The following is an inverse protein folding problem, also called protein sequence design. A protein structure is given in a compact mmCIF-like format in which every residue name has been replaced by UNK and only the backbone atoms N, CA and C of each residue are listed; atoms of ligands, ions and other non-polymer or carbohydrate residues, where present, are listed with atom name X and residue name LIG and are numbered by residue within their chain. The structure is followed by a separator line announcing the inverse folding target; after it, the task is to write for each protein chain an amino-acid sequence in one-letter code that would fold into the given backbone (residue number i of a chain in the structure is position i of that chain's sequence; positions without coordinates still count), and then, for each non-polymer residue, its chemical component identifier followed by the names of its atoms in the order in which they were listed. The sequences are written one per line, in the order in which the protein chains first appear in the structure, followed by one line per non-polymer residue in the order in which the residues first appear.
data_IF_140320830904
#
_entry.id   IF_140320830904
#
_cell.length_a   1.000
_cell.length_b   1.000
_cell.length_c   1.000
_cell.angle_alpha   90.00
_cell.angle_beta   90.00
_cell.angle_gamma   90.00
#
_symmetry.space_group_name_H-M   'P 1'
#
loop_
_entity.id
_entity.type
_entity.pdbx_description
1 polymer ?
#
# COMPACT_ATOMS: atom_id res chain seq x y z
N UNK A 1 -28.98 -11.56 -21.85
CA UNK A 1 -29.17 -12.01 -19.96
C UNK A 1 -29.19 -12.88 -19.38
N UNK A 2 -27.75 -13.85 -19.42
CA UNK A 2 -28.18 -15.58 -18.64
C UNK A 2 -28.65 -15.27 -17.18
N UNK A 3 -29.91 -16.11 -17.63
CA UNK A 3 -30.69 -16.47 -15.91
C UNK A 3 -29.66 -17.56 -14.88
N UNK A 4 -29.01 -18.26 -15.49
CA UNK A 4 -28.43 -19.19 -14.90
C UNK A 4 -26.79 -19.28 -14.91
N UNK A 5 -25.87 -17.80 -14.12
CA UNK A 5 -24.57 -17.20 -14.68
C UNK A 5 -23.85 -18.65 -13.50
N UNK A 6 -22.69 -18.60 -14.26
CA UNK A 6 -21.79 -20.13 -13.67
C UNK A 6 -21.27 -18.98 -12.37
N UNK A 7 -21.11 -19.68 -11.09
CA UNK A 7 -20.61 -19.34 -9.58
C UNK A 7 -20.10 -20.35 -9.27
N UNK A 8 -18.79 -19.62 -8.37
CA UNK A 8 -18.16 -20.51 -7.43
C UNK A 8 -18.34 -20.03 -6.09
N UNK A 9 -18.10 -20.80 -5.01
CA UNK A 9 -17.95 -20.72 -3.85
C UNK A 9 -16.63 -19.33 -3.40
N UNK A 10 -17.00 -18.67 -2.66
CA UNK A 10 -15.96 -17.62 -2.46
C UNK A 10 -14.38 -18.48 -2.06
N UNK A 11 -15.19 -19.94 -1.15
CA UNK A 11 -13.55 -20.43 -0.74
C UNK A 11 -12.95 -21.16 -1.79
N UNK A 12 -13.46 -21.41 -2.95
CA UNK A 12 -12.89 -22.39 -4.41
C UNK A 12 -11.46 -21.42 -3.99
N UNK A 13 -10.61 -22.45 -4.36
CA UNK A 13 -8.87 -22.09 -4.76
C UNK A 13 -9.28 -21.64 -6.17
N UNK A 14 -8.14 -20.56 -6.47
CA UNK A 14 -7.27 -20.42 -7.91
C UNK A 14 -7.56 -21.12 -8.93
N UNK A 15 -6.85 -22.26 -8.61
CA UNK A 15 -6.65 -23.20 -9.43
C UNK A 15 -8.01 -24.08 -10.22
N UNK A 16 -9.32 -24.58 -9.02
CA UNK A 16 -10.82 -24.52 -9.35
C UNK A 16 -11.21 -23.38 -9.89
N UNK A 17 -10.96 -22.14 -9.54
CA UNK A 17 -11.67 -21.22 -10.60
C UNK A 17 -11.34 -20.87 -11.94
N UNK A 18 -9.81 -21.24 -11.79
CA UNK A 18 -9.61 -21.61 -13.49
C UNK A 18 -9.76 -22.00 -14.02
N UNK A 19 -9.61 -23.97 -13.64
CA UNK A 19 -10.28 -24.97 -14.34
C UNK A 19 -12.23 -24.79 -14.18
N UNK A 20 -12.73 -23.91 -13.83
CA UNK A 20 -14.03 -24.03 -13.83
C UNK A 20 -14.16 -23.03 -15.17
N UNK A 21 -13.46 -21.52 -15.36
CA UNK A 21 -13.53 -21.04 -16.51
C UNK A 21 -13.01 -21.51 -17.92
N UNK A 22 -11.61 -22.02 -17.21
CA UNK A 22 -11.53 -22.14 -18.92
C UNK A 22 -12.49 -23.54 -18.99
N UNK A 23 -12.79 -24.64 -18.52
CA UNK A 23 -13.53 -25.51 -18.77
C UNK A 23 -15.08 -25.09 -19.41
N UNK A 24 -15.48 -23.91 -19.09
CA UNK A 24 -17.25 -23.41 -19.44
C UNK A 24 -16.88 -22.21 -20.17
N UNK A 25 -15.47 -21.77 -21.03
CA UNK A 25 -15.07 -20.44 -21.88
C UNK A 25 -15.77 -19.48 -21.23
N UNK A 26 -15.21 -19.30 -20.11
CA UNK A 26 -15.80 -17.86 -19.48
C UNK A 26 -15.08 -16.93 -18.85
N UNK A 27 -14.94 -15.97 -19.14
CA UNK A 27 -13.77 -14.52 -18.65
C UNK A 27 -13.96 -14.27 -16.95
N UNK A 28 -15.39 -14.26 -17.12
CA UNK A 28 -15.74 -13.88 -15.39
C UNK A 28 -16.71 -14.76 -14.62
N UNK A 29 -16.26 -15.21 -13.49
CA UNK A 29 -16.68 -15.94 -12.59
C UNK A 29 -17.28 -15.50 -11.41
N UNK A 30 -18.26 -14.79 -11.11
CA UNK A 30 -19.23 -14.30 -10.24
C UNK A 30 -18.47 -15.71 -9.11
N UNK A 31 -17.88 -15.39 -7.64
CA UNK A 31 -18.37 -15.91 -6.65
C UNK A 31 -19.19 -15.65 -5.79
N UNK A 32 -19.80 -16.65 -4.58
CA UNK A 32 -21.38 -16.41 -3.99
C UNK A 32 -20.37 -16.46 -2.49
N UNK A 33 -21.20 -16.69 -1.92
CA UNK A 33 -21.46 -17.43 -0.37
C UNK A 33 -22.23 -18.51 0.00
N UNK A 34 -22.32 -19.09 0.89
CA UNK A 34 -23.12 -20.22 0.81
C UNK A 34 -24.91 -20.11 1.04
N UNK A 35 -25.08 -18.74 1.09
CA UNK A 35 -26.38 -18.59 1.08
C UNK A 35 -26.80 -18.10 -0.41
N UNK A 36 -25.24 -18.06 -1.43
CA UNK A 36 -25.92 -17.82 -2.73
C UNK A 36 -26.15 -16.22 -3.28
N UNK A 37 -25.58 -15.85 -2.35
CA UNK A 37 -24.91 -14.06 -2.29
C UNK A 37 -24.30 -13.99 -3.15
N UNK A 38 -24.14 -12.99 -3.88
CA UNK A 38 -22.97 -12.54 -4.51
C UNK A 38 -22.03 -11.79 -3.65
N UNK A 39 -20.81 -12.52 -3.27
CA UNK A 39 -19.65 -12.19 -2.61
C UNK A 39 -18.33 -11.45 -3.45
N UNK A 40 -18.17 -11.62 -4.52
CA UNK A 40 -17.08 -10.83 -5.35
C UNK A 40 -16.90 -11.41 -6.71
N UNK A 41 -16.28 -11.43 -7.67
CA UNK A 41 -15.80 -11.70 -8.98
C UNK A 41 -14.40 -11.93 -9.68
N UNK A 42 -14.06 -13.55 -9.52
CA UNK A 42 -13.07 -13.82 -10.07
C UNK A 42 -13.35 -13.47 -12.01
N UNK A 43 -11.94 -13.06 -12.66
CA UNK A 43 -11.54 -12.99 -13.93
C UNK A 43 -10.34 -14.00 -14.68
N UNK A 44 -10.56 -14.18 -15.40
CA UNK A 44 -9.61 -14.98 -16.13
C UNK A 44 -8.08 -14.55 -15.97
N UNK A 45 -8.24 -12.79 -16.14
CA UNK A 45 -6.85 -12.48 -16.61
C UNK A 45 -6.01 -12.20 -14.97
N UNK A 46 -6.74 -12.12 -13.88
CA UNK A 46 -6.42 -12.05 -12.80
C UNK A 46 -5.81 -13.50 -12.27
N UNK A 47 -6.58 -14.84 -12.20
CA UNK A 47 -6.19 -16.01 -11.69
C UNK A 47 -5.06 -16.64 -12.78
N UNK A 48 -5.22 -15.89 -14.15
CA UNK A 48 -3.74 -16.41 -15.30
C UNK A 48 -2.82 -15.39 -14.94
N UNK A 49 -2.95 -14.07 -14.06
CA UNK A 49 -1.75 -13.63 -13.68
C UNK A 49 -1.61 -12.61 -14.94
N UNK A 50 -1.98 -12.95 -16.20
CA UNK A 50 -1.69 -12.08 -17.41
C UNK A 50 -1.29 -10.62 -17.72
N UNK A 51 -1.59 -10.26 -16.52
CA UNK A 51 -2.20 -8.69 -16.52
C UNK A 51 -0.79 -7.84 -15.98
N UNK A 52 0.26 -7.90 -16.72
CA UNK A 52 1.86 -7.55 -16.34
C UNK A 52 0.90 -6.24 -16.57
N UNK A 53 1.72 -5.33 -15.42
CA UNK A 53 1.30 -3.86 -15.27
C UNK A 53 2.96 -3.26 -15.26
N UNK A 54 3.60 -2.18 -16.19
CA UNK A 54 4.54 -1.99 -16.24
C UNK A 54 4.44 -1.00 -16.10
N UNK A 55 3.93 -0.20 -14.63
CA UNK A 55 4.03 0.75 -13.42
C UNK A 55 5.45 0.44 -12.89
N UNK A 56 5.72 1.27 -12.33
CA UNK A 56 6.83 0.65 -11.45
C UNK A 56 6.41 1.04 -10.30
N UNK A 57 6.81 0.06 -9.32
CA UNK A 57 6.46 0.37 -7.74
C UNK A 57 7.65 0.81 -7.00
N UNK A 58 7.54 2.10 -6.12
CA UNK A 58 9.01 2.60 -5.11
C UNK A 58 8.24 2.02 -4.01
N UNK A 59 9.28 0.84 -3.50
CA UNK A 59 9.31 0.69 -1.95
C UNK A 59 10.20 1.37 -0.62
N UNK A 60 9.84 2.01 -0.05
CA UNK A 60 10.30 3.22 0.54
C UNK A 60 11.29 2.17 1.58
N UNK A 61 12.47 1.94 1.90
CA UNK A 61 13.27 0.97 2.47
C UNK A 61 14.48 1.51 3.43
N UNK A 62 14.62 2.73 3.30
CA UNK A 62 15.76 4.02 3.71
C UNK A 62 15.79 4.02 5.34
N UNK A 63 14.72 3.65 6.14
CA UNK A 63 14.25 4.61 7.34
C UNK A 63 15.13 3.61 8.93
N UNK A 64 15.34 4.73 9.39
CA UNK A 64 16.06 3.69 10.57
C UNK A 64 15.95 2.74 11.91
N UNK A 65 14.27 3.29 11.85
CA UNK A 65 13.52 2.45 12.54
C UNK A 65 13.82 2.36 13.97
N UNK A 66 14.17 3.79 14.27
CA UNK A 66 14.75 3.91 15.63
C UNK A 66 13.68 3.26 17.11
N UNK A 67 12.28 3.65 16.60
CA UNK A 67 11.45 3.40 17.48
C UNK A 67 11.23 1.95 17.53
N UNK A 68 11.60 1.15 16.96
CA UNK A 68 12.03 -0.35 17.31
C UNK A 68 13.26 -0.79 17.36
N UNK A 69 14.37 -0.27 18.05
CA UNK A 69 15.29 -0.80 19.05
C UNK A 69 14.77 -1.82 20.22
N UNK A 70 15.30 -2.36 20.21
CA UNK A 70 16.50 -3.38 20.31
C UNK A 70 16.88 -4.26 18.48
N UNK A 71 15.13 -4.18 18.26
CA UNK A 71 15.39 -5.06 16.84
C UNK A 71 16.12 -4.36 15.65
N UNK A 72 16.13 -3.32 15.80
CA UNK A 72 16.46 -2.73 14.62
C UNK A 72 18.17 -2.17 14.71
N UNK A 73 19.20 -2.64 16.06
CA UNK A 73 20.26 -2.32 15.96
C UNK A 73 21.08 -2.98 14.67
N UNK A 74 20.48 -4.23 14.38
CA UNK A 74 21.31 -5.42 13.17
C UNK A 74 20.50 -5.30 12.14
N UNK A 75 19.41 -5.18 12.12
CA UNK A 75 18.57 -5.08 11.23
C UNK A 75 17.81 -4.55 10.39
N UNK A 76 17.72 -3.54 9.43
CA UNK A 76 17.20 -2.55 9.05
C UNK A 76 15.25 -3.03 9.12
N UNK A 77 14.83 -2.10 9.70
CA UNK A 77 13.08 -2.19 9.60
C UNK A 77 12.42 -3.08 8.53
N UNK A 78 12.33 -2.74 7.57
CA UNK A 78 11.89 -3.87 6.20
C UNK A 78 12.35 -5.28 6.51
N UNK A 79 13.66 -5.50 6.97
CA UNK A 79 13.89 -7.05 6.98
C UNK A 79 13.45 -7.34 8.35
N UNK A 80 12.82 -6.86 9.41
CA UNK A 80 12.28 -7.47 10.59
C UNK A 80 11.00 -8.23 10.40
N UNK A 81 11.47 -9.90 10.94
CA UNK A 81 10.46 -10.88 10.20
C UNK A 81 9.04 -10.69 10.90
N UNK A 82 8.01 -10.47 10.02
CA UNK A 82 6.53 -10.51 10.42
C UNK A 82 6.05 -11.94 9.81
N UNK A 83 6.01 -12.47 10.79
CA UNK A 83 5.55 -14.27 10.33
C UNK A 83 6.56 -15.27 10.20
N UNK A 84 6.48 -15.46 8.59
CA UNK A 84 7.57 -16.60 8.34
C UNK A 84 8.39 -15.57 7.52
N UNK A 85 8.57 -14.81 7.05
CA UNK A 85 9.31 -13.65 6.49
C UNK A 85 9.86 -12.71 6.78
N UNK A 86 10.19 -11.75 6.07
CA UNK A 86 10.67 -10.28 5.93
C UNK A 86 9.39 -9.17 5.30
N UNK A 87 8.90 -8.57 6.31
CA UNK A 87 8.18 -7.60 6.20
C UNK A 87 8.13 -6.91 4.16
N UNK A 88 9.45 -6.64 3.96
CA UNK A 88 9.53 -5.85 2.87
C UNK A 88 9.09 -7.73 1.63
N UNK A 89 9.67 -8.38 1.74
CA UNK A 89 9.14 -9.38 1.63
C UNK A 89 7.60 -9.69 1.19
N UNK A 90 7.33 -9.51 1.73
CA UNK A 90 5.91 -9.43 2.24
C UNK A 90 5.02 -8.46 1.27
N UNK A 91 5.45 -7.50 1.24
CA UNK A 91 5.25 -6.36 0.46
C UNK A 91 5.13 -6.51 -0.94
N UNK A 92 6.51 -7.27 -1.50
CA UNK A 92 6.72 -7.18 -2.96
C UNK A 92 5.82 -8.74 -3.36
N UNK A 93 5.83 -9.39 -2.63
CA UNK A 93 4.96 -10.43 -3.15
C UNK A 93 3.41 -10.03 -3.36
N UNK A 94 2.77 -9.25 -2.23
CA UNK A 94 1.47 -8.35 -2.77
C UNK A 94 1.44 -7.75 -4.06
N UNK A 95 2.81 -6.91 -4.59
CA UNK A 95 2.00 -6.26 -5.71
C UNK A 95 2.58 -7.24 -6.96
N UNK A 96 3.73 -8.25 -6.79
CA UNK A 96 3.81 -9.48 -7.58
C UNK A 96 2.54 -10.16 -8.36
N UNK A 97 2.05 -10.06 -6.94
CA UNK A 97 0.38 -10.79 -7.20
C UNK A 97 -0.81 -9.91 -7.83
N UNK A 98 -0.23 -8.64 -7.46
CA UNK A 98 -1.24 -7.50 -8.54
C UNK A 98 -1.08 -7.55 -9.70
N UNK A 99 0.19 -8.14 -10.32
CA UNK A 99 0.78 -8.17 -11.71
C UNK A 99 1.88 -7.17 -11.95
N UNK A 100 2.51 -6.54 -11.08
CA UNK A 100 3.78 -5.43 -11.00
C UNK A 100 5.17 -6.29 -10.93
N UNK A 101 6.02 -5.78 -11.69
CA UNK A 101 7.09 -6.87 -12.01
C UNK A 101 8.57 -6.01 -12.22
N UNK A 102 8.40 -4.32 -11.74
CA UNK A 102 9.58 -3.22 -12.09
C UNK A 102 9.38 -2.90 -10.68
N UNK A 103 10.13 -2.86 -10.05
CA UNK A 103 10.46 -2.38 -8.37
C UNK A 103 12.16 -1.22 -8.78
N UNK A 104 11.45 -0.39 -7.88
CA UNK A 104 12.41 0.74 -7.21
C UNK A 104 12.83 0.40 -5.32
N UNK A 105 13.58 -0.61 -5.18
CA UNK A 105 14.10 -0.02 -3.54
C UNK A 105 14.65 0.97 -2.95
N UNK A 106 14.22 2.30 -2.36
CA UNK A 106 14.86 2.81 -1.92
C UNK A 106 15.63 2.87 -0.48
N UNK A 107 17.14 2.76 -0.65
CA UNK A 107 17.91 2.29 0.83
C UNK A 107 18.90 3.23 0.83
N UNK A 108 18.93 3.11 2.21
CA UNK A 108 20.08 4.15 2.96
C UNK A 108 20.45 2.86 3.95
N UNK A 109 20.24 3.03 5.37
CA UNK A 109 20.72 2.18 6.60
C UNK A 109 20.92 0.72 6.26
N UNK A 110 21.58 0.33 6.40
CA UNK A 110 22.30 -1.22 6.48
C UNK A 110 21.43 -1.97 4.32
N UNK A 111 21.68 -0.81 3.71
CA UNK A 111 21.28 -1.01 2.31
C UNK A 111 21.92 -2.59 1.62
N UNK A 112 22.97 -2.67 1.97
CA UNK A 112 23.70 -4.13 1.64
C UNK A 112 22.96 -5.16 2.02
N UNK A 113 22.58 -5.46 3.18
CA UNK A 113 21.51 -6.54 3.77
C UNK A 113 19.78 -6.80 3.17
N UNK A 114 19.70 -5.17 2.33
CA UNK A 114 18.10 -5.74 1.44
C UNK A 114 18.89 -5.81 0.47
N UNK A 115 19.85 -5.51 -0.41
CA UNK A 115 20.46 -5.65 -1.93
C UNK A 115 20.91 -7.14 -1.49
N UNK A 116 21.78 -7.91 -0.67
CA UNK A 116 21.59 -9.80 -0.65
C UNK A 116 20.88 -10.45 -0.63
N UNK A 117 19.72 -9.81 0.09
CA UNK A 117 18.64 -10.67 0.36
C UNK A 117 17.54 -10.64 -1.14
N UNK A 118 17.06 -9.48 -1.59
CA UNK A 118 16.49 -9.57 -2.80
C UNK A 118 17.16 -9.20 -4.18
N UNK A 119 18.84 -9.23 -4.40
CA UNK A 119 19.25 -9.08 -5.67
C UNK A 119 18.54 -8.60 -6.81
N UNK A 120 18.54 -8.78 -8.13
CA UNK A 120 18.39 -8.06 -9.12
C UNK A 120 15.96 -8.43 -9.12
N UNK A 121 16.30 -8.90 -8.42
CA UNK A 121 14.38 -9.59 -8.51
C UNK A 121 14.31 -10.81 -9.36
N UNK A 122 15.61 -11.59 -10.13
CA UNK A 122 15.19 -12.39 -10.75
C UNK A 122 14.44 -13.60 -10.14
N UNK A 123 15.04 -13.84 -8.64
CA UNK A 123 14.43 -14.89 -7.71
C UNK A 123 12.38 -14.76 -7.86
N UNK A 124 11.77 -13.86 -8.20
CA UNK A 124 10.59 -13.81 -8.22
C UNK A 124 10.30 -13.24 -9.86
N UNK A 125 11.33 -13.42 -10.68
CA UNK A 125 10.79 -13.34 -12.28
C UNK A 125 10.39 -11.51 -12.14
N UNK A 126 11.41 -10.62 -11.48
CA UNK A 126 10.50 -9.10 -11.46
C UNK A 126 12.09 -8.54 -11.53
N UNK A 127 11.85 -7.35 -11.69
CA UNK A 127 13.11 -6.06 -11.83
C UNK A 127 13.21 -5.24 -11.27
N UNK A 128 14.20 -5.27 -9.62
CA UNK A 128 14.73 -4.80 -8.92
C UNK A 128 16.00 -3.60 -9.22
N UNK A 129 15.57 -2.53 -9.20
CA UNK A 129 16.40 -1.39 -9.18
C UNK A 129 16.81 -0.29 -7.56
N UNK A 130 17.71 -0.52 -6.89
CA UNK A 130 18.16 0.10 -6.28
C UNK A 130 18.25 1.58 -5.86
N UNK A 131 17.55 2.76 -5.33
CA UNK A 131 17.84 4.16 -4.97
C UNK A 131 18.32 4.10 -3.73
N UNK A 132 19.95 4.68 -4.35
CA UNK A 132 21.20 4.61 -2.88
C UNK A 132 20.51 6.22 -2.16
N UNK A 133 20.33 6.62 -1.33
CA UNK A 133 19.96 7.25 -0.26
C UNK A 133 21.45 7.73 0.01
N UNK A 134 21.86 8.91 -0.34
CA UNK A 134 23.20 9.36 1.10
C UNK A 134 22.81 10.04 2.24
N UNK A 135 21.37 10.59 2.13
CA UNK A 135 20.96 11.32 3.36
C UNK A 135 20.01 11.03 3.69
N UNK A 136 19.02 11.35 4.71
CA UNK A 136 17.74 11.31 4.94
C UNK A 136 16.64 11.76 3.84
N UNK A 137 16.21 11.60 2.75
CA UNK A 137 15.73 12.44 1.48
C UNK A 137 13.96 12.56 1.81
N UNK A 138 13.46 11.85 2.70
CA UNK A 138 12.16 12.31 3.06
C UNK A 138 11.50 11.35 2.36
N UNK A 139 10.34 11.00 2.47
CA UNK A 139 9.09 9.92 1.75
C UNK A 139 8.67 10.61 0.11
N UNK A 140 9.20 11.28 -0.35
CA UNK A 140 9.00 11.95 -2.09
C UNK A 140 10.14 11.92 -2.20
N UNK A 141 11.34 12.16 -1.64
CA UNK A 141 13.06 12.91 -1.78
C UNK A 141 13.24 11.83 -2.63
N UNK A 142 13.53 9.92 -2.29
CA UNK A 142 13.85 9.40 -2.87
C UNK A 142 13.14 9.28 -4.16
N UNK A 143 12.04 9.58 -4.89
CA UNK A 143 11.70 9.55 -6.20
C UNK A 143 12.02 10.70 -7.01
N UNK A 144 13.19 11.94 -6.88
CA UNK A 144 14.33 12.90 -7.47
C UNK A 144 15.33 12.16 -7.52
N UNK A 145 15.88 10.65 -7.30
CA UNK A 145 17.08 9.58 -7.10
C UNK A 145 16.36 8.85 -8.82
N UNK A 146 14.84 8.59 -9.17
CA UNK A 146 14.66 7.73 -10.36
C UNK A 146 15.41 8.36 -11.04
N UNK A 147 16.56 7.29 -11.96
CA UNK A 147 16.98 7.53 -13.48
C UNK A 147 16.47 8.75 -15.12
N UNK A 148 14.92 8.22 -14.77
CA UNK A 148 14.92 9.42 -15.90
C UNK A 148 12.88 9.11 -15.39
N UNK A 149 12.19 10.22 -16.21
CA UNK A 149 11.04 10.54 -15.69
C UNK A 149 10.14 8.99 -16.45
N UNK A 150 9.28 8.67 -15.37
CA UNK A 150 8.45 7.24 -16.26
C UNK A 150 7.31 7.66 -16.74
N UNK A 151 7.19 6.58 -18.01
CA UNK A 151 6.05 6.71 -18.61
C UNK A 151 4.68 6.81 -18.39
N UNK A 152 4.57 6.05 -17.04
CA UNK A 152 3.47 5.77 -16.41
C UNK A 152 3.12 6.19 -14.94
N UNK A 153 2.35 6.02 -14.01
CA UNK A 153 1.93 6.45 -13.71
C UNK A 153 3.28 5.43 -12.34
N UNK A 154 3.56 6.09 -11.05
CA UNK A 154 4.39 5.50 -10.19
C UNK A 154 2.87 4.84 -9.03
N UNK A 155 3.54 3.65 -8.10
CA UNK A 155 3.11 3.13 -6.96
C UNK A 155 4.33 3.79 -5.99
N UNK A 156 3.97 4.02 -4.70
CA UNK A 156 5.00 4.47 -4.04
C UNK A 156 4.77 3.83 -2.54
N UNK A 157 5.09 3.25 -1.67
CA UNK A 157 4.48 2.32 -0.56
C UNK A 157 5.95 2.82 0.70
N UNK A 158 5.62 2.80 1.48
CA UNK A 158 6.42 2.67 2.55
C UNK A 158 6.56 1.51 3.17
N UNK A 159 8.01 0.89 3.27
CA UNK A 159 8.08 -0.31 3.48
C UNK A 159 7.73 -1.01 4.85
N UNK A 160 7.06 -0.26 5.97
CA UNK A 160 7.03 -0.74 6.82
C UNK A 160 5.42 -0.63 7.17
N UNK A 161 4.92 -0.93 5.66
CA UNK A 161 3.16 -1.09 6.26
C UNK A 161 3.33 -1.90 5.45
N UNK A 162 2.50 -3.10 6.66
CA UNK A 162 1.42 -4.06 6.08
C UNK A 162 0.24 -4.28 5.94
N UNK A 163 -0.21 -4.69 4.68
CA UNK A 163 -1.20 -3.87 4.24
C UNK A 163 -2.35 -4.87 3.21
N UNK A 164 -3.48 -5.32 2.80
CA UNK A 164 -3.97 -6.44 1.94
C UNK A 164 -4.89 -5.27 0.79
N UNK A 165 -4.57 -3.73 0.69
CA UNK A 165 -4.85 -3.08 0.03
C UNK A 165 -4.55 -3.68 -1.50
N UNK A 166 -5.67 -3.61 -2.49
CA UNK A 166 -5.80 -4.07 -3.62
C UNK A 166 -5.22 -2.58 -4.22
N UNK A 167 -3.97 -3.09 -4.66
CA UNK A 167 -3.10 -2.21 -5.97
C UNK A 167 -3.82 -1.96 -7.31
N UNK A 168 -4.75 -3.04 -7.85
CA UNK A 168 -5.03 -2.87 -8.98
C UNK A 168 -6.27 -1.62 -9.09
N UNK A 169 -7.19 -1.60 -7.94
CA UNK A 169 -8.20 -1.16 -7.46
C UNK A 169 -7.62 0.61 -7.45
N UNK A 170 -6.29 0.53 -6.44
CA UNK A 170 -6.31 1.29 -6.16
C UNK A 170 -5.45 2.74 -7.48
N UNK A 171 -4.65 1.48 -8.38
CA UNK A 171 -4.29 2.49 -9.96
C UNK A 171 -5.70 3.01 -10.58
N UNK A 172 -6.27 1.84 -11.12
CA UNK A 172 -7.58 2.06 -11.55
C UNK A 172 -8.51 3.05 -11.37
N UNK A 173 -8.50 3.06 -10.12
CA UNK A 173 -9.29 4.31 -9.19
C UNK A 173 -8.43 5.57 -10.23
N UNK A 174 -7.03 6.14 -9.65
CA UNK A 174 -6.44 6.76 -9.84
C UNK A 174 -6.50 7.48 -11.04
N UNK A 175 -6.65 6.74 -12.59
CA UNK A 175 -6.65 6.92 -13.66
C UNK A 175 -7.88 7.28 -14.17
N UNK A 176 -9.08 6.51 -13.55
CA UNK A 176 -10.53 6.95 -13.84
C UNK A 176 -11.03 8.53 -13.30
N UNK A 177 -9.81 9.01 -12.38
CA UNK A 177 -10.01 10.15 -11.63
C UNK A 177 -9.32 11.10 -12.17
N UNK A 178 -8.20 10.59 -13.26
CA UNK A 178 -7.27 12.14 -13.64
C UNK A 178 -6.50 12.78 -12.95
N UNK A 179 -6.53 11.78 -11.82
CA UNK A 179 -5.52 13.26 -10.43
C UNK A 179 -4.20 12.72 -10.58
N UNK A 180 -3.57 13.81 -10.43
CA UNK A 180 -1.99 13.88 -10.59
C UNK A 180 -1.63 13.33 -9.26
N UNK A 181 -2.09 13.14 -8.91
CA UNK A 181 -1.47 12.38 -7.10
C UNK A 181 -2.61 11.91 -6.71
N UNK A 182 -2.76 10.38 -5.59
CA UNK A 182 -3.59 9.87 -5.30
C UNK A 182 -3.25 9.18 -3.76
N UNK A 183 -3.85 9.73 -2.49
CA UNK A 183 -3.04 8.73 -1.28
C UNK A 183 -4.28 8.37 -0.77
N UNK A 184 -3.51 7.01 -0.65
CA UNK A 184 -4.66 6.33 0.50
C UNK A 184 -4.89 6.75 1.96
N UNK A 185 -5.55 6.31 2.35
CA UNK A 185 -6.00 7.08 3.92
C UNK A 185 -6.54 6.18 4.55
N UNK A 186 -6.53 5.71 5.70
CA UNK A 186 -6.83 5.14 6.96
C UNK A 186 -8.01 5.88 7.45
N UNK A 187 -9.28 5.57 7.95
CA UNK A 187 -9.86 5.89 9.30
C UNK A 187 -9.57 5.92 10.80
N UNK A 188 -9.15 6.54 11.40
CA UNK A 188 -9.06 6.68 12.77
C UNK A 188 -9.93 7.01 13.78
N UNK A 189 -10.34 6.21 14.46
CA UNK A 189 -10.74 6.86 15.58
C UNK A 189 -10.29 7.45 17.14
N UNK A 190 -10.42 8.24 17.19
CA UNK A 190 -9.57 9.18 18.41
C UNK A 190 -11.38 9.11 19.46
N UNK A 191 -11.33 8.71 20.69
CA UNK A 191 -12.05 8.23 21.90
C UNK A 191 -11.34 9.28 22.55
N UNK A 192 -12.05 10.41 23.17
CA UNK A 192 -11.68 11.15 24.52
C UNK A 192 -12.25 10.17 25.86
N UNK A 193 -11.80 10.66 26.96
CA UNK A 193 -12.07 9.43 27.68
C UNK A 193 -12.32 10.07 28.64
N UNK A 194 -13.42 11.07 28.28
CA UNK A 194 -13.64 12.22 29.21
C UNK A 194 -15.07 12.94 28.79
N UNK A 195 -15.48 13.71 29.19
CA UNK A 195 -16.25 14.56 28.90
C UNK A 195 -15.87 16.01 28.11
N UNK A 196 -16.33 16.01 26.93
CA UNK A 196 -16.04 17.35 26.20
C UNK A 196 -16.56 18.45 26.32
N UNK A 197 -16.24 19.58 27.08
CA UNK A 197 -17.29 20.88 27.50
C UNK A 197 -16.95 21.86 26.24
N UNK A 198 -17.89 22.32 25.31
CA UNK A 198 -18.06 23.42 24.69
C UNK A 198 -18.39 24.49 25.83
N UNK A 199 -17.57 25.70 25.61
CA UNK A 199 -18.21 26.72 26.23
C UNK A 199 -18.01 28.08 25.63
N UNK A 200 -19.10 28.88 25.72
CA UNK A 200 -19.06 30.43 24.97
C UNK A 200 -19.08 31.64 26.39
N UNK A 201 -17.87 32.27 26.79
CA UNK A 201 -17.45 32.93 27.96
C UNK A 201 -17.81 31.63 29.08
N UNK A 202 -18.95 32.20 29.94
CA UNK A 202 -18.92 31.67 31.02
C UNK A 202 -19.73 30.77 31.13
N UNK A 203 -20.47 30.36 29.96
CA UNK A 203 -21.56 29.50 29.59
C UNK A 203 -21.32 28.13 29.09
N UNK A 204 -21.77 27.23 29.22
CA UNK A 204 -21.61 25.94 28.91
C UNK A 204 -22.71 25.79 27.92
N UNK A 205 -22.20 25.50 26.55
CA UNK A 205 -23.34 25.27 25.42
C UNK A 205 -23.85 23.98 25.30
N UNK A 206 -22.46 22.95 25.25
CA UNK A 206 -22.59 21.55 24.83
C UNK A 206 -21.89 20.76 25.94
N UNK A 207 -22.30 19.40 26.12
CA UNK A 207 -21.20 18.14 26.50
C UNK A 207 -21.46 17.23 26.36
N UNK A 208 -20.55 16.49 25.43
CA UNK A 208 -20.31 15.44 24.87
C UNK A 208 -19.60 14.14 26.15
N UNK A 209 -20.39 13.34 25.92
CA UNK A 209 -19.61 12.08 27.35
C UNK A 209 -19.10 11.09 26.96
N UNK A 210 -17.29 11.01 26.40
CA UNK A 210 -16.81 10.18 25.66
C UNK A 210 -16.75 10.36 24.30
N UNK A 211 -16.78 11.17 23.34
CA UNK A 211 -16.78 11.19 22.06
C UNK A 211 -15.74 10.69 21.05
N UNK A 212 -16.11 10.09 20.26
CA UNK A 212 -15.39 9.82 18.81
C UNK A 212 -14.98 10.71 18.07
N UNK A 213 -14.11 11.02 17.72
CA UNK A 213 -13.57 11.93 16.37
C UNK A 213 -13.30 10.42 15.39
N UNK A 214 -13.56 10.65 14.32
CA UNK A 214 -13.18 10.09 13.11
C UNK A 214 -11.88 11.13 12.59
N UNK A 215 -11.09 10.60 12.19
CA UNK A 215 -9.87 11.34 10.99
C UNK A 215 -9.57 10.54 9.81
N UNK A 216 -9.28 11.01 9.06
CA UNK A 216 -8.60 10.34 7.77
C UNK A 216 -7.06 10.37 8.14
N UNK A 217 -6.41 9.42 8.45
CA UNK A 217 -4.92 9.28 8.66
C UNK A 217 -4.13 8.88 7.26
N UNK A 218 -3.04 9.71 6.41
CA UNK A 218 -2.20 8.82 5.55
C UNK A 218 -1.61 7.67 6.06
N UNK A 219 -1.86 6.53 4.94
CA UNK A 219 -1.59 5.25 5.22
C UNK A 219 0.10 4.58 4.35
N UNK A 220 0.60 5.93 4.00
CA UNK A 220 1.57 5.77 3.92
C UNK A 220 1.81 4.73 2.27
N UNK A 221 1.05 4.89 1.13
CA UNK A 221 0.51 4.32 0.16
C UNK A 221 0.29 5.45 -0.86
N UNK A 222 0.50 5.46 -2.17
CA UNK A 222 0.70 6.88 -2.72
C UNK A 222 0.51 6.06 -4.33
N UNK A 223 -0.27 7.12 -5.52
CA UNK A 223 -0.04 6.57 -6.93
C UNK A 223 0.19 8.30 -7.34
N UNK A 224 1.46 8.42 -8.09
CA UNK A 224 1.76 9.83 -8.29
C UNK A 224 2.17 10.12 -9.59
N UNK A 225 1.50 10.75 -10.63
CA UNK A 225 1.81 10.85 -12.22
C UNK A 225 3.17 11.37 -12.71
N UNK A 226 3.92 11.18 -13.51
CA UNK A 226 5.04 11.52 -13.83
C UNK A 226 5.59 13.17 -14.10
N UNK A 227 4.32 13.97 -13.96
CA UNK A 227 3.87 15.38 -14.08
C UNK A 227 4.31 15.65 -12.42
N UNK A 228 3.61 15.08 -11.09
CA UNK A 228 3.90 15.46 -9.60
C UNK A 228 5.42 15.61 -9.27
N UNK A 229 6.01 14.88 -9.89
CA UNK A 229 7.44 13.96 -9.97
C UNK A 229 8.71 15.42 -10.52
N UNK A 230 7.73 16.42 -11.11
CA UNK A 230 8.78 17.50 -11.74
C UNK A 230 8.69 18.76 -9.95
N UNK A 231 7.82 18.53 -9.40
CA UNK A 231 7.45 19.45 -7.80
C UNK A 231 8.32 19.07 -6.84
N UNK A 232 9.31 17.65 -7.01
CA UNK A 232 10.52 16.86 -6.03
C UNK A 232 12.16 17.71 -6.54
N UNK A 233 12.50 18.48 -4.96
CA UNK A 233 13.48 18.98 -5.41
C UNK A 233 14.33 17.33 -5.06
N UNK A 234 15.64 18.03 -6.35
CA UNK A 234 16.33 16.36 -6.41
C UNK A 234 17.25 16.96 -5.59
N UNK A 235 17.91 15.61 -4.93
CA UNK A 235 18.59 15.84 -3.15
C UNK A 235 18.68 16.16 -2.16
N UNK A 236 17.66 16.83 -2.29
CA UNK A 236 16.80 17.42 -0.69
C UNK A 236 15.64 16.56 -0.31
N UNK A 237 15.39 16.84 1.23
CA UNK A 237 14.34 16.37 1.76
C UNK A 237 13.10 17.08 1.14
N UNK A 238 12.51 15.81 0.99
CA UNK A 238 10.70 16.20 0.59
C UNK A 238 9.83 15.10 1.24
N UNK A 239 8.80 15.26 1.73
CA UNK A 239 7.76 14.37 1.98
C UNK A 239 6.67 14.96 1.09
N UNK A 240 5.59 13.17 0.84
CA UNK A 240 4.76 12.87 0.74
C UNK A 240 3.56 14.10 0.75
N UNK A 241 3.33 14.68 2.21
CA UNK A 241 2.51 15.71 2.58
C UNK A 241 3.03 16.83 1.79
N UNK A 242 4.10 17.23 2.18
CA UNK A 242 4.26 18.52 1.08
C UNK A 242 4.15 18.41 -0.27
N UNK A 243 4.41 17.71 -1.00
CA UNK A 243 4.20 17.16 -2.53
C UNK A 243 2.61 17.29 -2.72
N UNK A 244 1.80 16.87 -1.92
CA UNK A 244 0.37 17.00 -1.74
C UNK A 244 -0.18 18.23 -1.54
N UNK A 245 0.59 18.85 -0.67
CA UNK A 245 0.50 20.28 -0.41
C UNK A 245 0.59 21.98 -1.68
N UNK A 246 1.93 20.68 -2.16
CA UNK A 246 2.24 21.78 -3.52
C UNK A 246 1.24 21.63 -4.53
N UNK A 247 1.01 20.56 -4.65
CA UNK A 247 -0.44 20.07 -5.93
C UNK A 247 -1.53 20.45 -5.55
N UNK A 248 -2.24 20.71 -4.71
CA UNK A 248 -3.55 21.59 -4.22
C UNK A 248 -3.21 22.85 -4.10
N UNK A 249 -1.98 24.10 -4.12
CA UNK A 249 -1.94 24.94 -4.05
C UNK A 249 -1.84 25.31 -5.82
N UNK A 250 -1.44 24.32 -6.40
CA UNK A 250 -1.26 24.59 -8.10
C UNK A 250 -2.19 24.31 -9.00
N UNK A 251 -3.36 24.20 -8.05
CA UNK A 251 -5.05 23.68 -8.52
C UNK A 251 -5.07 22.54 -9.02
N UNK A 252 -3.92 21.46 -9.13
CA UNK A 252 -3.88 20.00 -9.75
C UNK A 252 -4.89 19.51 -8.91
N UNK A 253 -5.16 17.89 -9.65
CA UNK A 253 -6.36 17.22 -8.90
C UNK A 253 -5.49 16.18 -8.33
N UNK A 254 -6.20 16.61 -7.20
CA UNK A 254 -5.36 15.11 -5.75
C UNK A 254 -6.57 14.56 -5.15
N UNK A 255 -6.34 13.32 -5.59
CA UNK A 255 -7.67 12.03 -4.66
C UNK A 255 -7.37 11.34 -3.63
N UNK A 256 -8.26 11.12 -2.60
CA UNK A 256 -8.46 9.94 -1.69
C UNK A 256 -8.59 8.39 -1.84
N UNK A 257 -7.98 7.70 -1.58
CA UNK A 257 -8.43 6.21 -1.73
C UNK A 257 -8.54 6.15 -0.60
N UNK A 258 -9.72 5.52 0.21
CA UNK A 258 -9.82 5.45 1.70
C UNK A 258 -9.71 3.30 1.69
N UNK A 259 -8.52 3.30 2.56
CA UNK A 259 -8.25 1.18 2.81
C UNK A 259 -9.49 1.27 3.65
N UNK A 260 -9.96 0.34 3.11
CA UNK A 260 -10.98 -0.98 3.89
C UNK A 260 -10.34 -1.74 4.33
N UNK A 261 -9.58 -2.36 3.55
CA UNK A 261 -8.78 -3.64 4.08
C UNK A 261 -7.86 -3.67 5.37
N UNK A 262 -7.42 -4.42 5.39
CA UNK A 262 -5.72 -4.81 6.60
C UNK A 262 -5.11 -3.91 6.03
N UNK A 263 -4.40 -2.68 7.02
CA UNK A 263 -3.52 -1.55 7.16
C UNK A 263 -3.36 -1.96 8.66
N UNK A 264 -1.41 -1.48 8.44
CA UNK A 264 -1.02 -1.80 10.02
C UNK A 264 0.62 -1.02 9.67
N UNK A 265 0.59 -0.18 10.26
CA UNK A 265 1.82 1.11 10.00
C UNK A 265 2.76 -0.08 11.21
N UNK A 266 4.07 -0.60 10.80
CA UNK A 266 4.72 -1.24 11.57
C UNK A 266 5.66 -0.48 12.20
N UNK A 267 5.32 0.70 13.12
CA UNK A 267 5.82 1.68 13.73
C UNK A 267 6.44 1.58 15.04
N UNK A 268 5.74 0.90 16.16
CA UNK A 268 6.39 0.68 17.16
C UNK A 268 6.38 -1.09 17.68
N UNK A 269 6.66 -1.16 18.83
CA UNK A 269 6.89 -2.76 19.58
C UNK A 269 5.60 -3.05 19.15
N UNK A 270 4.65 -2.55 20.03
CA UNK A 270 2.95 -3.09 19.86
C UNK A 270 2.42 -3.02 18.82
N UNK A 271 2.84 -2.70 17.46
CA UNK A 271 2.40 -2.92 16.35
C UNK A 271 3.15 -4.13 15.86
N UNK A 272 4.45 -4.15 15.99
CA UNK A 272 5.28 -5.61 15.49
C UNK A 272 5.03 -6.57 15.93
N UNK A 273 4.67 -6.59 17.21
CA UNK A 273 4.24 -7.42 18.01
C UNK A 273 2.29 -8.21 17.21
N UNK A 274 1.77 -6.94 17.39
CA UNK A 274 0.57 -7.17 16.89
C UNK A 274 0.58 -7.77 15.11
N UNK A 275 1.08 -7.11 14.29
CA UNK A 275 1.61 -7.64 13.33
C UNK A 275 1.73 -9.81 13.16
N UNK A 276 2.51 -9.75 13.69
CA UNK A 276 3.13 -11.12 14.19
C UNK A 276 2.04 -12.20 14.63
N UNK A 277 1.22 -11.49 15.77
CA UNK A 277 0.15 -12.58 16.14
C UNK A 277 -1.04 -12.63 15.22
N UNK A 278 -1.64 -11.58 13.91
CA UNK A 278 -2.76 -11.55 13.01
C UNK A 278 -2.20 -12.12 11.72
N UNK A 279 -0.59 -12.23 11.99
CA UNK A 279 -0.25 -12.58 10.52
C UNK A 279 -0.57 -14.13 9.75
N UNK A 280 -0.96 -14.65 10.33
CA UNK A 280 -1.53 -16.32 9.72
C UNK A 280 -2.96 -15.97 9.36
N UNK A 281 -3.39 -15.60 10.07
CA UNK A 281 -4.83 -15.55 10.24
C UNK A 281 -4.88 -14.79 8.99
N UNK A 282 -4.21 -13.52 9.02
CA UNK A 282 -4.92 -12.36 7.46
C UNK A 282 -3.81 -12.86 6.53
N UNK A 283 -2.50 -13.39 6.15
CA UNK A 283 -1.51 -13.53 4.82
C UNK A 283 -1.50 -14.89 4.47
N UNK A 284 -1.83 -15.89 5.57
CA UNK A 284 -1.43 -17.17 5.10
C UNK A 284 -2.86 -17.92 4.17
#
# INVERSE_FOLDING_TARGET
MNRRPSTALATTSRDEQLAIMRRKAIRHLPLVDGAGQLTGLATMDELTGLTRRDNWVVLMAGGLGSRLRPLTDNCPKPMLQVGNKPLLQTILEKFIESGFHRFYISVNYMADVIEEYFGDGSRWQVEIVYLHEEKRMGTAGALGLLPGKPDLPLLVMNGDVLTKVNFRQLLDFHVEHSSVATMCVREYDFQVPYGVVTADGHRIVSIDEKPIQTFFVNAGIYVIEPAALEAIPPGQFFDMPTLFTEMIQCGRETSVFPIREYWLDIGHMADYQRANGEYMDVFS
#
